data_IF_456159126620
#
_entry.id   IF_456159126620
#
_cell.length_a   1.000
_cell.length_b   1.000
_cell.length_c   1.000
_cell.angle_alpha   90.00
_cell.angle_beta   90.00
_cell.angle_gamma   90.00
#
_symmetry.space_group_name_H-M   'P 1'
#
loop_
_entity.id
_entity.type
_entity.pdbx_description
1 polymer ?
#
# COMPACT_ATOMS: atom_id res chain seq x y z
N UNK A 1 -32.94 -25.22 26.29
CA UNK A 1 -32.01 -24.73 25.43
C UNK A 1 -30.77 -25.22 25.51
N UNK A 2 -30.51 -26.63 24.76
CA UNK A 2 -30.04 -27.37 23.96
C UNK A 2 -27.55 -26.46 23.83
N UNK A 3 -26.94 -26.69 24.25
CA UNK A 3 -25.62 -26.03 24.18
C UNK A 3 -25.60 -26.93 23.24
N UNK A 4 -25.47 -26.11 21.79
CA UNK A 4 -24.95 -26.23 20.55
C UNK A 4 -23.28 -26.25 20.54
N UNK A 5 -22.84 -27.55 20.96
CA UNK A 5 -21.18 -27.48 20.99
C UNK A 5 -20.21 -27.62 19.95
N UNK A 6 -20.00 -25.85 19.60
CA UNK A 6 -18.59 -25.81 18.56
C UNK A 6 -18.13 -26.36 18.32
N UNK A 7 -17.73 -27.33 18.26
CA UNK A 7 -16.47 -28.03 18.34
C UNK A 7 -16.51 -29.71 17.34
N UNK A 8 -17.22 -29.33 16.30
CA UNK A 8 -16.99 -30.36 15.06
C UNK A 8 -15.62 -30.24 14.74
N UNK A 9 -14.69 -30.80 15.07
CA UNK A 9 -13.35 -31.33 14.60
C UNK A 9 -13.33 -31.15 13.19
N UNK A 10 -12.44 -30.08 12.27
CA UNK A 10 -12.08 -30.26 11.15
C UNK A 10 -12.25 -31.48 10.13
N UNK A 11 -11.45 -32.58 11.20
CA UNK A 11 -11.61 -34.01 10.23
C UNK A 11 -12.43 -34.54 10.52
N UNK A 12 -13.79 -34.71 11.58
CA UNK A 12 -15.24 -34.86 10.97
C UNK A 12 -15.18 -34.43 9.75
N UNK A 13 -15.58 -33.20 9.57
CA UNK A 13 -16.25 -32.90 8.45
C UNK A 13 -15.22 -33.03 7.26
N UNK A 14 -14.32 -33.60 7.15
CA UNK A 14 -13.23 -33.83 5.93
C UNK A 14 -13.32 -35.15 6.39
N UNK A 15 -13.08 -35.93 6.83
CA UNK A 15 -13.72 -37.72 6.81
C UNK A 15 -15.02 -37.97 6.42
N UNK A 16 -16.08 -37.14 6.74
CA UNK A 16 -17.43 -37.23 6.13
C UNK A 16 -17.86 -37.11 4.63
N UNK A 17 -16.60 -36.31 4.46
CA UNK A 17 -16.72 -35.89 3.01
C UNK A 17 -15.91 -36.90 1.87
N UNK A 18 -14.85 -37.00 2.61
CA UNK A 18 -13.89 -38.21 1.58
C UNK A 18 -14.67 -39.32 2.04
N UNK A 19 -15.34 -39.77 2.57
CA UNK A 19 -16.98 -41.64 2.74
C UNK A 19 -17.90 -41.03 1.44
N UNK A 20 -17.89 -39.54 1.25
CA UNK A 20 -19.35 -39.70 0.50
C UNK A 20 -18.01 -39.74 -0.88
N UNK A 21 -17.43 -39.27 -1.23
CA UNK A 21 -16.46 -39.21 -2.17
C UNK A 21 -15.85 -40.58 -2.81
N UNK A 22 -15.17 -41.48 -1.65
CA UNK A 22 -15.68 -43.01 -1.67
C UNK A 22 -16.27 -43.90 -2.06
N UNK A 23 -17.83 -43.74 -1.48
CA UNK A 23 -19.00 -43.91 -1.81
C UNK A 23 -19.32 -43.93 -3.27
N UNK A 24 -19.37 -42.28 -3.86
CA UNK A 24 -19.67 -42.20 -4.64
C UNK A 24 -18.94 -43.02 -6.20
N UNK A 25 -17.62 -42.89 -5.93
CA UNK A 25 -16.65 -44.10 -6.96
C UNK A 25 -17.12 -45.27 -7.00
N UNK A 26 -17.11 -45.95 -5.80
CA UNK A 26 -17.70 -47.43 -5.67
C UNK A 26 -19.52 -47.66 -6.42
N UNK A 27 -20.05 -46.59 -6.12
CA UNK A 27 -21.76 -46.09 -7.04
C UNK A 27 -21.07 -46.33 -8.15
N UNK A 28 -20.25 -45.42 -8.68
CA UNK A 28 -20.14 -44.98 -10.34
C UNK A 28 -19.58 -46.47 -11.08
N UNK A 29 -18.69 -46.69 -10.27
CA UNK A 29 -18.38 -48.23 -11.06
C UNK A 29 -19.03 -49.33 -11.02
N UNK A 30 -20.14 -49.11 -9.75
CA UNK A 30 -21.18 -50.35 -10.29
C UNK A 30 -22.16 -49.83 -11.72
N UNK A 31 -22.29 -48.57 -11.48
CA UNK A 31 -23.47 -48.31 -12.68
C UNK A 31 -22.65 -48.50 -13.90
N UNK A 32 -21.28 -48.26 -14.27
CA UNK A 32 -20.48 -48.40 -15.12
C UNK A 32 -20.21 -49.87 -15.87
N UNK A 33 -20.61 -50.83 -14.92
CA UNK A 33 -21.26 -52.52 -15.50
C UNK A 33 -22.73 -52.75 -15.67
N UNK A 34 -23.33 -51.61 -15.38
CA UNK A 34 -25.11 -52.02 -15.95
C UNK A 34 -25.11 -51.37 -17.39
N UNK A 35 -23.95 -50.39 -17.31
CA UNK A 35 -23.79 -49.77 -19.36
C UNK A 35 -25.03 -49.34 -19.85
N UNK A 36 -25.90 -48.39 -18.77
CA UNK A 36 -26.67 -47.61 -19.25
C UNK A 36 -26.27 -46.24 -19.20
N UNK A 37 -25.39 -45.49 -20.99
CA UNK A 37 -25.07 -44.23 -21.36
C UNK A 37 -25.50 -42.99 -20.56
N UNK A 38 -26.48 -43.25 -20.68
CA UNK A 38 -27.06 -41.64 -19.55
C UNK A 38 -27.26 -41.96 -18.12
N UNK A 39 -27.01 -43.15 -17.84
CA UNK A 39 -26.58 -43.14 -16.09
C UNK A 39 -24.98 -42.95 -16.24
N UNK A 40 -24.21 -43.56 -16.91
CA UNK A 40 -23.03 -43.27 -16.81
C UNK A 40 -22.46 -41.85 -17.03
N UNK A 41 -23.11 -41.15 -17.93
CA UNK A 41 -22.81 -39.67 -18.65
C UNK A 41 -23.27 -38.84 -17.68
N UNK A 42 -24.54 -39.00 -16.60
CA UNK A 42 -24.79 -38.41 -15.26
C UNK A 42 -24.01 -38.14 -14.38
N UNK A 43 -23.37 -39.14 -14.01
CA UNK A 43 -22.57 -40.13 -12.81
C UNK A 43 -20.81 -38.91 -13.24
N UNK A 44 -20.70 -39.32 -14.52
CA UNK A 44 -19.15 -38.28 -15.13
C UNK A 44 -19.38 -36.77 -14.63
N UNK A 45 -20.58 -36.08 -14.84
CA UNK A 45 -21.23 -34.84 -14.81
C UNK A 45 -20.44 -34.48 -13.19
N UNK A 46 -21.36 -35.60 -12.07
CA UNK A 46 -20.76 -35.47 -10.40
C UNK A 46 -19.65 -35.38 -10.64
N UNK A 47 -19.02 -36.51 -11.11
CA UNK A 47 -17.64 -36.51 -10.76
C UNK A 47 -16.36 -35.38 -11.16
N UNK A 48 -17.11 -34.83 -11.72
CA UNK A 48 -16.40 -33.45 -12.86
C UNK A 48 -17.03 -32.07 -11.83
N UNK A 49 -17.64 -32.25 -11.11
CA UNK A 49 -17.91 -31.08 -10.43
C UNK A 49 -16.86 -31.75 -8.93
N UNK A 50 -16.32 -32.73 -8.90
CA UNK A 50 -15.87 -33.47 -7.40
C UNK A 50 -14.13 -32.15 -6.74
N UNK A 51 -13.77 -31.97 -8.08
CA UNK A 51 -13.09 -31.04 -7.84
C UNK A 51 -13.65 -29.55 -7.48
N UNK A 52 -14.47 -29.14 -7.71
CA UNK A 52 -14.78 -27.56 -7.18
C UNK A 52 -15.43 -27.59 -6.04
N UNK A 53 -15.59 -28.90 -5.41
CA UNK A 53 -16.04 -29.05 -4.21
C UNK A 53 -15.28 -29.09 -2.84
N UNK A 54 -14.07 -29.65 -3.67
CA UNK A 54 -12.75 -29.61 -3.11
C UNK A 54 -11.84 -28.30 -2.70
N UNK A 55 -12.11 -27.57 -3.80
CA UNK A 55 -11.45 -26.39 -3.53
C UNK A 55 -12.06 -25.38 -2.98
N UNK A 56 -14.05 -25.43 -2.98
CA UNK A 56 -14.05 -24.87 -2.18
C UNK A 56 -14.23 -25.07 -0.77
N UNK A 57 -13.89 -26.02 -0.43
CA UNK A 57 -13.77 -26.87 1.10
C UNK A 57 -12.23 -26.61 1.52
N UNK A 58 -11.40 -26.28 0.52
CA UNK A 58 -9.78 -26.06 1.16
C UNK A 58 -9.87 -24.51 0.91
N UNK A 59 -10.80 -23.72 0.45
CA UNK A 59 -10.83 -22.12 0.58
C UNK A 59 -11.56 -22.11 2.00
N UNK A 60 -12.60 -22.61 2.23
CA UNK A 60 -13.33 -22.38 3.92
C UNK A 60 -12.34 -22.77 4.62
N UNK A 61 -11.71 -24.04 4.91
CA UNK A 61 -10.52 -24.04 5.73
C UNK A 61 -9.54 -22.91 5.83
N UNK A 62 -8.96 -22.49 4.80
CA UNK A 62 -7.58 -21.36 4.58
C UNK A 62 -8.61 -20.07 4.88
N UNK A 63 -9.80 -20.19 4.54
CA UNK A 63 -10.52 -18.91 5.58
C UNK A 63 -10.43 -18.82 6.81
N UNK A 64 -11.23 -19.95 7.33
CA UNK A 64 -11.55 -19.92 8.71
C UNK A 64 -10.22 -20.05 9.40
N UNK A 65 -8.99 -20.47 8.86
CA UNK A 65 -7.85 -20.38 9.88
C UNK A 65 -7.65 -18.91 9.46
N UNK A 66 -7.38 -18.21 8.47
CA UNK A 66 -6.81 -16.34 8.37
C UNK A 66 -8.26 -15.80 9.05
N UNK A 67 -9.12 -16.23 9.45
CA UNK A 67 -10.12 -15.51 10.13
C UNK A 67 -10.03 -15.42 11.81
N UNK A 68 -9.34 -16.91 12.52
CA UNK A 68 -9.05 -17.10 13.41
C UNK A 68 -7.43 -16.41 13.70
N UNK A 69 -6.63 -16.37 13.04
CA UNK A 69 -5.44 -15.27 12.95
C UNK A 69 -5.83 -13.58 13.16
N UNK A 70 -7.11 -13.10 12.17
CA UNK A 70 -7.06 -11.70 12.62
C UNK A 70 -8.07 -11.97 14.29
N UNK A 71 -8.74 -12.77 14.20
CA UNK A 71 -9.14 -12.52 15.56
C UNK A 71 -8.40 -12.69 16.60
N UNK A 72 -7.50 -13.27 16.55
CA UNK A 72 -6.15 -13.61 17.65
C UNK A 72 -5.84 -12.57 17.83
N UNK A 73 -4.99 -12.35 16.52
CA UNK A 73 -4.05 -10.85 16.52
C UNK A 73 -5.03 -9.61 16.93
N UNK A 74 -6.60 -9.42 16.79
CA UNK A 74 -7.22 -8.39 17.33
C UNK A 74 -7.03 -8.20 18.73
N UNK A 75 -7.48 -9.83 18.96
CA UNK A 75 -7.37 -9.92 21.04
C UNK A 75 -6.10 -9.46 21.29
N UNK A 76 -4.92 -9.73 20.76
CA UNK A 76 -3.34 -9.30 21.39
C UNK A 76 -3.18 -7.89 20.94
N UNK A 77 -3.77 -7.27 20.15
CA UNK A 77 -3.38 -5.38 19.81
C UNK A 77 -4.33 -4.83 20.68
N UNK A 78 -5.71 -5.10 20.98
CA UNK A 78 -6.67 -3.77 21.60
C UNK A 78 -7.23 -3.83 22.66
N UNK A 79 -6.66 -5.17 23.60
CA UNK A 79 -7.54 -5.66 24.48
C UNK A 79 -8.75 -5.53 24.93
N UNK A 80 -9.24 -5.57 26.03
CA UNK A 80 -10.56 -5.31 26.42
C UNK A 80 -11.46 -4.13 26.34
N UNK A 81 -10.97 -3.38 25.12
CA UNK A 81 -11.53 -2.05 25.41
C UNK A 81 -12.93 -2.23 24.32
N UNK A 82 -14.07 -1.04 24.27
CA UNK A 82 -15.03 -1.30 23.62
C UNK A 82 -14.73 -1.48 22.06
N UNK A 83 -14.15 -0.87 21.89
CA UNK A 83 -13.48 -0.66 20.41
C UNK A 83 -12.94 -2.35 19.63
N UNK A 84 -12.15 -2.71 20.75
CA UNK A 84 -11.48 -3.86 20.67
C UNK A 84 -12.56 -4.96 20.31
N UNK A 85 -13.83 -4.87 21.24
CA UNK A 85 -14.75 -5.78 21.07
C UNK A 85 -15.41 -6.27 19.49
N UNK A 86 -15.76 -4.66 18.67
CA UNK A 86 -16.09 -4.53 17.73
C UNK A 86 -15.56 -5.16 16.48
N UNK A 87 -14.08 -4.93 16.89
CA UNK A 87 -12.93 -5.34 15.82
C UNK A 87 -13.01 -6.92 16.27
N UNK A 88 -12.85 -7.51 17.27
CA UNK A 88 -12.70 -9.15 17.65
C UNK A 88 -14.24 -9.70 16.46
N UNK A 89 -15.06 -8.93 16.91
CA UNK A 89 -16.52 -9.10 16.39
C UNK A 89 -16.31 -9.29 14.59
N UNK A 90 -16.00 -8.20 14.13
CA UNK A 90 -16.20 -7.59 12.68
C UNK A 90 -15.04 -8.15 11.89
N UNK A 91 -13.96 -8.06 12.30
CA UNK A 91 -12.63 -8.62 11.64
C UNK A 91 -13.00 -10.26 11.25
N UNK A 92 -12.97 -10.91 11.90
CA UNK A 92 -13.13 -12.36 11.58
C UNK A 92 -14.60 -12.78 10.59
N UNK A 93 -15.73 -12.23 10.97
CA UNK A 93 -16.85 -11.76 10.58
C UNK A 93 -16.73 -11.54 9.02
N UNK A 94 -15.93 -10.62 8.55
CA UNK A 94 -15.47 -10.12 7.45
C UNK A 94 -14.91 -11.04 6.43
N UNK A 95 -13.96 -11.07 7.08
CA UNK A 95 -13.21 -12.72 6.01
C UNK A 95 -14.11 -13.85 6.16
N UNK A 96 -14.81 -14.16 6.70
CA UNK A 96 -15.79 -15.45 6.08
C UNK A 96 -17.27 -14.88 5.37
N UNK A 97 -17.40 -14.00 5.44
CA UNK A 97 -18.21 -13.55 4.98
C UNK A 97 -17.89 -13.16 3.14
N UNK A 98 -16.67 -12.17 3.25
CA UNK A 98 -15.84 -12.96 1.65
C UNK A 98 -15.44 -14.31 1.11
N UNK A 99 -14.80 -15.01 2.09
CA UNK A 99 -14.92 -16.26 1.65
C UNK A 99 -16.21 -17.35 1.16
N UNK A 100 -17.46 -16.77 1.75
CA UNK A 100 -18.35 -17.17 1.02
C UNK A 100 -18.87 -16.93 -0.15
N UNK A 101 -18.04 -15.78 -0.44
CA UNK A 101 -18.63 -15.47 -2.15
C UNK A 101 -17.68 -16.34 -2.93
N UNK A 102 -16.38 -15.99 -2.27
CA UNK A 102 -15.25 -17.12 -3.39
C UNK A 102 -16.06 -18.64 -3.20
N UNK A 103 -16.51 -19.46 -2.19
CA UNK A 103 -17.04 -20.68 -2.42
C UNK A 103 -18.07 -20.85 -3.06
N UNK A 104 -18.81 -19.78 -3.24
CA UNK A 104 -20.11 -19.91 -4.13
C UNK A 104 -19.77 -19.30 -5.50
N UNK A 105 -19.20 -18.84 -5.96
CA UNK A 105 -18.28 -18.55 -7.03
C UNK A 105 -17.87 -20.23 -7.76
N UNK A 106 -16.83 -20.81 -6.64
CA UNK A 106 -15.83 -21.87 -6.86
C UNK A 106 -16.90 -23.31 -7.65
N UNK A 107 -18.38 -23.37 -6.24
CA UNK A 107 -19.01 -24.11 -6.62
C UNK A 107 -19.77 -24.18 -8.47
N UNK A 108 -19.99 -22.65 -8.54
CA UNK A 108 -19.99 -22.50 -9.68
C UNK A 108 -21.96 -22.11 -9.86
N UNK A 109 -22.21 -21.67 -8.50
CA UNK A 109 -23.51 -21.68 -8.34
C UNK A 109 -23.60 -19.91 -9.02
N UNK A 110 -24.31 -20.22 -10.18
CA UNK A 110 -24.81 -18.35 -10.56
C UNK A 110 -23.10 -17.77 -10.64
N UNK A 111 -22.39 -18.08 -10.74
CA UNK A 111 -21.10 -17.60 -10.62
C UNK A 111 -21.12 -15.87 -11.59
N UNK A 112 -21.71 -15.65 -12.47
CA UNK A 112 -21.78 -13.99 -12.72
C UNK A 112 -22.94 -13.53 -12.04
N UNK A 113 -24.14 -13.70 -11.40
CA UNK A 113 -24.88 -13.17 -10.28
C UNK A 113 -24.25 -12.97 -9.10
N UNK A 114 -23.17 -13.99 -8.49
CA UNK A 114 -23.01 -13.96 -7.27
C UNK A 114 -21.67 -12.67 -7.49
N UNK A 115 -20.88 -12.84 -8.45
CA UNK A 115 -19.28 -11.76 -8.96
C UNK A 115 -20.42 -10.60 -9.35
N UNK A 116 -20.83 -10.19 -9.78
CA UNK A 116 -21.64 -8.87 -9.88
C UNK A 116 -22.38 -8.18 -8.65
N UNK A 117 -23.34 -9.14 -8.12
CA UNK A 117 -23.50 -8.59 -6.60
C UNK A 117 -22.44 -8.47 -5.52
N UNK A 118 -21.41 -9.50 -5.56
CA UNK A 118 -19.62 -9.26 -5.07
C UNK A 118 -18.80 -7.80 -5.11
N UNK A 119 -19.23 -7.66 -6.55
CA UNK A 119 -18.71 -6.02 -6.85
C UNK A 119 -19.56 -5.12 -6.71
N UNK A 120 -20.91 -5.02 -6.66
CA UNK A 120 -21.63 -3.98 -6.25
C UNK A 120 -21.71 -3.96 -4.77
N UNK A 121 -21.77 -4.95 -3.92
CA UNK A 121 -21.65 -4.90 -2.95
C UNK A 121 -20.61 -4.13 -1.80
N UNK A 122 -19.36 -4.80 -2.52
CA UNK A 122 -17.66 -4.07 -2.41
C UNK A 122 -17.79 -2.53 -2.56
N UNK A 123 -17.98 -2.49 -4.09
CA UNK A 123 -18.00 -0.88 -4.02
C UNK A 123 -19.30 0.03 -3.61
N UNK A 124 -20.34 -0.42 -3.58
CA UNK A 124 -21.21 0.15 -2.35
C UNK A 124 -20.23 0.82 -0.94
N UNK A 125 -19.88 -0.44 -0.45
CA UNK A 125 -19.40 0.13 0.85
C UNK A 125 -18.27 0.91 0.66
N UNK A 126 -17.29 0.74 -0.26
CA UNK A 126 -16.10 1.50 -0.76
C UNK A 126 -16.42 2.64 -1.15
N UNK A 127 -18.05 3.05 -1.98
CA UNK A 127 -18.12 4.10 -2.01
C UNK A 127 -19.05 5.40 -0.67
N UNK A 128 -19.53 4.17 0.00
CA UNK A 128 -19.91 4.70 1.28
C UNK A 128 -18.86 4.85 2.60
N UNK A 129 -17.73 4.25 2.54
CA UNK A 129 -16.20 4.92 2.93
C UNK A 129 -16.02 6.00 2.52
N UNK A 130 -16.09 5.98 1.27
CA UNK A 130 -15.20 6.91 0.76
C UNK A 130 -15.44 8.76 1.40
N UNK A 131 -17.28 8.49 0.74
CA UNK A 131 -17.76 9.12 1.06
C UNK A 131 -18.33 9.62 2.70
N UNK A 132 -18.10 9.14 3.69
CA UNK A 132 -17.76 9.13 5.15
C UNK A 132 -16.62 9.79 5.76
N UNK A 133 -15.77 9.62 4.83
CA UNK A 133 -14.27 9.93 4.98
C UNK A 133 -14.23 11.76 4.68
N UNK A 134 -14.75 11.68 3.32
CA UNK A 134 -14.60 12.39 1.97
C UNK A 134 -15.77 13.83 3.15
N UNK A 135 -16.66 13.28 3.44
CA UNK A 135 -17.28 14.41 4.06
C UNK A 135 -16.98 14.90 5.64
N UNK A 136 -16.89 13.62 6.41
CA UNK A 136 -16.20 13.60 7.99
C UNK A 136 -14.99 14.34 8.12
N UNK A 137 -13.99 14.22 6.96
CA UNK A 137 -12.45 14.84 7.11
C UNK A 137 -12.51 16.14 6.65
N UNK A 138 -13.65 16.69 6.04
CA UNK A 138 -13.48 17.89 5.73
C UNK A 138 -13.13 19.00 6.49
N UNK A 139 -13.71 18.76 7.91
CA UNK A 139 -13.51 19.89 8.74
C UNK A 139 -11.99 20.43 9.11
N UNK A 140 -11.33 18.68 9.55
CA UNK A 140 -10.16 19.03 9.52
C UNK A 140 -8.90 19.15 8.72
N UNK A 141 -9.22 19.06 7.64
CA UNK A 141 -8.80 18.96 5.85
C UNK A 141 -8.20 21.01 6.13
N UNK A 142 -9.56 21.23 6.25
CA UNK A 142 -9.66 23.09 6.52
C UNK A 142 -9.06 23.74 7.20
N UNK A 143 -9.10 22.60 8.87
CA UNK A 143 -8.36 23.73 9.94
C UNK A 143 -6.68 22.90 9.61
N UNK A 144 -6.71 21.99 9.07
CA UNK A 144 -4.97 21.64 8.41
C UNK A 144 -4.66 23.04 7.82
N UNK A 145 -5.21 23.32 6.36
CA UNK A 145 -4.69 24.26 5.79
C UNK A 145 -4.65 24.96 5.93
N UNK A 146 -5.42 25.68 7.07
CA UNK A 146 -5.52 27.50 8.02
C UNK A 146 -4.94 27.41 8.47
N UNK A 147 -4.26 26.17 9.19
CA UNK A 147 -3.25 26.63 10.33
C UNK A 147 -1.66 26.45 9.70
N UNK A 148 -1.76 25.86 8.49
CA UNK A 148 -0.34 25.71 7.55
C UNK A 148 -0.43 27.32 6.49
N UNK A 149 -1.50 27.90 6.41
CA UNK A 149 -1.48 28.92 5.44
C UNK A 149 -1.10 30.17 6.90
N UNK A 150 -1.43 29.86 8.51
CA UNK A 150 -0.82 31.18 9.13
C UNK A 150 0.43 30.92 9.54
N UNK A 151 1.25 30.10 9.67
CA UNK A 151 2.63 29.47 9.78
C UNK A 151 3.51 30.08 8.74
N UNK A 152 2.72 29.49 7.20
CA UNK A 152 3.50 30.53 6.15
C UNK A 152 3.32 32.08 6.09
N UNK A 153 2.85 32.79 6.57
CA UNK A 153 2.54 34.42 6.62
C UNK A 153 3.25 34.46 7.79
N UNK A 154 3.14 33.80 9.10
CA UNK A 154 4.22 34.20 10.15
C UNK A 154 5.79 34.58 9.79
N UNK A 155 5.52 33.04 8.63
CA UNK A 155 7.59 32.77 8.52
C UNK A 155 7.72 33.89 7.52
N UNK A 156 6.73 34.54 6.57
CA UNK A 156 6.76 35.09 5.82
C UNK A 156 7.46 36.34 6.09
N UNK A 157 6.64 36.92 7.39
CA UNK A 157 7.19 38.13 8.00
C UNK A 157 8.35 38.27 8.69
N UNK A 158 8.98 37.25 9.12
CA UNK A 158 10.37 37.14 9.61
C UNK A 158 11.31 36.78 9.04
N UNK A 159 10.84 35.98 7.63
CA UNK A 159 11.68 36.06 6.40
C UNK A 159 12.17 36.96 5.57
N UNK A 160 10.87 38.03 5.74
CA UNK A 160 11.16 39.43 4.79
C UNK A 160 11.55 40.48 6.02
N UNK A 161 11.68 40.26 7.30
CA UNK A 161 12.50 40.94 8.18
C UNK A 161 14.03 40.84 7.79
N UNK A 162 14.61 39.26 7.71
CA UNK A 162 16.15 38.63 7.76
C UNK A 162 16.49 39.23 6.15
N UNK A 163 15.66 39.00 5.48
CA UNK A 163 15.83 39.43 3.89
C UNK A 163 16.36 40.72 4.27
N UNK A 164 15.86 42.15 4.95
CA UNK A 164 16.04 43.43 4.84
C UNK A 164 16.97 43.50 5.68
N UNK A 165 17.98 42.86 6.97
CA UNK A 165 18.57 43.15 7.87
C UNK A 165 19.99 42.43 6.51
N UNK A 166 19.84 41.65 5.96
CA UNK A 166 20.39 41.30 5.03
C UNK A 166 21.01 41.91 4.30
N UNK A 167 20.16 42.21 3.28
CA UNK A 167 20.47 43.63 2.28
C UNK A 167 21.37 44.89 2.73
N UNK A 168 20.93 44.73 3.61
CA UNK A 168 21.27 46.02 4.82
C UNK A 168 23.09 46.28 4.62
N UNK A 169 23.37 44.97 5.34
CA UNK A 169 24.40 44.57 5.62
C UNK A 169 25.44 44.34 4.73
N UNK A 170 24.43 43.26 3.18
CA UNK A 170 25.57 43.24 1.81
C UNK A 170 25.67 44.36 1.04
N UNK A 171 24.88 45.49 1.12
CA UNK A 171 25.31 47.13 0.97
C UNK A 171 26.54 47.81 1.48
N UNK A 172 26.50 47.55 2.81
CA UNK A 172 27.41 48.23 3.34
C UNK A 172 28.95 47.45 3.02
N UNK A 173 28.92 46.05 3.00
CA UNK A 173 29.90 45.33 2.11
C UNK A 173 30.58 45.11 0.76
N UNK A 174 29.23 45.80 0.43
CA UNK A 174 29.55 46.28 -1.28
C UNK A 174 30.11 47.59 -1.14
N UNK A 175 29.78 48.64 -0.49
CA UNK A 175 30.47 49.99 -0.33
C UNK A 175 31.97 49.80 0.08
N UNK A 176 32.22 49.24 1.43
CA UNK A 176 33.65 48.76 1.88
C UNK A 176 34.52 48.48 0.72
N UNK A 177 33.78 47.17 0.14
CA UNK A 177 34.47 46.55 -0.94
C UNK A 177 35.11 47.79 -1.62
N UNK A 178 33.98 48.51 -2.32
CA UNK A 178 34.52 49.38 -3.15
C UNK A 178 35.50 50.68 -3.02
N UNK A 179 34.91 50.95 -2.01
CA UNK A 179 35.88 52.33 -1.19
C UNK A 179 37.98 51.49 -0.83
N UNK A 180 37.84 50.25 -0.53
CA UNK A 180 38.90 49.62 -0.59
C UNK A 180 39.39 49.24 -2.21
N UNK A 181 38.56 49.33 -3.04
CA UNK A 181 39.09 48.91 -4.83
C UNK A 181 39.41 50.65 -4.75
N UNK A 182 38.99 51.62 -4.73
CA UNK A 182 39.15 53.04 -5.25
C UNK A 182 40.49 53.22 -4.75
N UNK A 183 41.14 53.02 -3.45
CA UNK A 183 42.17 53.25 -2.58
C UNK A 183 42.46 52.55 -3.82
N UNK A 184 43.03 51.31 -3.34
CA UNK A 184 43.92 50.45 -4.36
C UNK A 184 43.93 51.37 -5.98
N UNK A 185 43.00 51.37 -6.39
CA UNK A 185 42.95 52.04 -7.87
C UNK A 185 43.82 53.63 -8.08
N UNK A 186 43.72 53.86 -6.57
CA UNK A 186 44.90 55.27 -6.57
C UNK A 186 46.57 55.34 -6.67
N UNK A 187 46.26 54.05 -5.82
CA UNK A 187 47.96 53.40 -6.18
C UNK A 187 48.77 53.20 -6.93
N UNK A 188 47.78 52.45 -7.71
CA UNK A 188 48.26 51.78 -8.95
C UNK A 188 48.42 52.87 -10.36
N UNK A 189 47.65 53.28 -10.39
CA UNK A 189 48.13 55.13 -11.29
C UNK A 189 49.17 55.87 -11.04
N UNK A 190 50.26 55.69 -9.97
CA UNK A 190 51.20 56.09 -9.15
C UNK A 190 52.33 55.11 -9.73
N UNK A 191 52.67 53.58 -9.81
CA UNK A 191 52.74 53.27 -10.31
C UNK A 191 52.95 52.48 -11.30
N UNK A 192 53.00 52.98 -12.30
CA UNK A 192 52.66 52.10 -13.91
C UNK A 192 53.15 53.04 -15.21
N UNK A 193 54.38 53.25 -15.07
CA UNK A 193 55.67 53.53 -16.02
C UNK A 193 56.51 53.34 -16.25
N UNK A 194 56.74 51.62 -16.42
CA UNK A 194 57.84 50.52 -17.06
C UNK A 194 58.01 49.17 -17.08
N UNK A 195 58.01 48.85 -18.25
CA UNK A 195 58.50 47.32 -18.53
C UNK A 195 57.59 46.47 -18.42
N UNK A 196 56.62 46.41 -19.52
CA UNK A 196 57.25 45.67 -20.75
C UNK A 196 57.04 44.21 -21.26
N UNK A 197 56.73 43.78 -22.26
CA UNK A 197 56.44 42.29 -22.78
C UNK A 197 56.77 41.08 -21.85
N UNK A 198 55.24 40.44 -21.90
CA UNK A 198 55.63 39.11 -22.15
C UNK A 198 54.35 38.31 -22.90
N UNK A 199 54.56 37.44 -24.11
CA UNK A 199 53.61 37.64 -25.33
C UNK A 199 52.65 36.43 -25.16
N UNK A 200 51.33 36.80 -25.95
CA UNK A 200 50.36 35.57 -26.04
C UNK A 200 50.51 34.37 -26.43
N UNK A 201 50.07 33.08 -25.66
CA UNK A 201 49.80 31.63 -26.47
C UNK A 201 48.63 31.19 -25.59
N UNK A 202 47.00 31.18 -26.58
CA UNK A 202 46.18 31.34 -25.51
C UNK A 202 45.75 29.62 -25.22
N UNK A 203 44.43 29.95 -24.83
CA UNK A 203 43.39 28.46 -24.90
C UNK A 203 41.64 29.18 -24.32
N UNK A 204 41.04 28.95 -25.41
CA UNK A 204 39.33 28.85 -25.24
C UNK A 204 38.90 27.61 -24.30
N UNK A 205 37.77 27.80 -23.78
CA UNK A 205 37.22 27.04 -23.17
C UNK A 205 37.06 26.91 -21.47
N UNK A 206 35.77 26.42 -21.24
CA UNK A 206 34.77 26.49 -21.35
C UNK A 206 33.55 26.98 -20.02
N UNK A 207 32.28 27.33 -20.83
CA UNK A 207 31.05 27.24 -19.73
C UNK A 207 30.70 26.30 -18.78
N UNK A 208 30.66 26.85 -17.51
CA UNK A 208 30.14 25.67 -16.47
C UNK A 208 28.27 25.80 -16.78
N UNK A 209 28.08 24.81 -17.15
CA UNK A 209 27.03 24.07 -16.80
C UNK A 209 26.75 23.30 -15.20
N UNK A 210 25.50 23.48 -14.53
CA UNK A 210 24.82 22.58 -13.24
C UNK A 210 24.86 21.54 -13.65
N UNK A 211 25.11 20.07 -13.47
CA UNK A 211 23.86 19.02 -13.04
C UNK A 211 24.60 17.61 -13.27
N UNK A 212 24.31 16.64 -12.03
CA UNK A 212 25.15 15.08 -12.17
C UNK A 212 25.19 14.87 -10.85
N UNK A 213 24.59 14.58 -10.14
CA UNK A 213 24.10 12.95 -9.80
C UNK A 213 25.35 12.29 -8.82
N UNK A 214 25.17 12.17 -7.51
CA UNK A 214 25.71 10.70 -6.25
C UNK A 214 25.60 9.80 -6.93
N UNK A 215 26.77 9.04 -7.30
CA UNK A 215 27.22 7.67 -7.55
C UNK A 215 27.64 7.03 -6.08
N UNK A 216 26.95 5.77 -5.84
CA UNK A 216 26.60 5.15 -4.65
C UNK A 216 28.47 4.40 -4.94
N UNK A 217 28.91 5.05 -3.89
CA UNK A 217 29.84 4.49 -3.27
C UNK A 217 29.46 2.88 -1.88
N UNK A 218 29.46 1.78 -2.28
CA UNK A 218 29.22 0.68 -2.09
C UNK A 218 30.74 0.16 -1.37
N UNK A 219 31.47 -0.35 -0.28
CA UNK A 219 32.56 -1.27 -0.31
C UNK A 219 32.43 -2.28 0.05
N UNK A 220 32.07 -3.49 -0.81
CA UNK A 220 32.12 -4.71 -0.68
C UNK A 220 33.34 -5.39 0.22
N UNK A 221 33.56 -5.99 1.62
CA UNK A 221 34.87 -6.53 1.49
C UNK A 221 34.84 -7.68 2.60
N UNK A 222 34.79 -8.94 1.74
CA UNK A 222 35.45 -10.45 2.60
C UNK A 222 34.68 -11.14 2.97
N UNK A 223 34.65 -12.04 2.48
CA UNK A 223 34.75 -13.83 2.92
C UNK A 223 36.28 -13.68 3.66
N UNK A 224 35.80 -14.35 4.92
CA UNK A 224 36.88 -15.80 5.24
C UNK A 224 35.84 -16.29 6.58
#
# INVERSE_FOLDING_TARGET
MEKVSPGGSPARLVGGVVFWVIMLFVISAAIATLNIPALTAFFGLVLSYLPRVIAALVIFVVAAAVAGAVGGLAHRTMGDTPTGRVVRAGAPTLVMAIAVFMILTQLGIAPVIVTATYIALIGALALAAALAFGLGGRDAARDMINSGYRKAQEQSETVAEDLRTARERGRQDAQAARDYAEDRSGEDVRTGTERGDHAVTGRTAAHPQPGGTYESDQPGYRTR
#
